data_IF_165726462548
#
_entry.id   IF_165726462548
#
_cell.length_a   1.000
_cell.length_b   1.000
_cell.length_c   1.000
_cell.angle_alpha   90.00
_cell.angle_beta   90.00
_cell.angle_gamma   90.00
#
_symmetry.space_group_name_H-M   'P 1'
#
loop_
_entity.id
_entity.type
_entity.pdbx_description
1 polymer ?
#
# COMPACT_ATOMS: atom_id res chain seq x y z
N UNK A 1 0.27 3.45 -5.56
CA UNK A 1 -0.08 3.70 -3.80
C UNK A 1 1.01 4.77 -3.29
N UNK A 2 0.46 5.83 -3.08
CA UNK A 2 1.17 6.55 -1.80
C UNK A 2 0.40 5.98 -0.98
N UNK A 3 1.28 5.58 0.22
CA UNK A 3 1.52 5.46 1.79
C UNK A 3 1.22 7.06 2.26
N UNK A 4 -0.36 7.03 2.67
CA UNK A 4 -0.54 8.15 3.51
C UNK A 4 -0.41 8.54 4.64
N UNK A 5 -0.55 7.38 5.79
CA UNK A 5 -0.39 7.34 7.13
C UNK A 5 -0.48 5.78 7.54
N UNK A 6 0.69 5.49 8.51
CA UNK A 6 1.01 4.18 9.09
C UNK A 6 1.00 4.29 10.57
N UNK A 7 -0.17 3.25 11.68
CA UNK A 7 -0.48 3.24 12.73
C UNK A 7 0.14 1.81 12.97
N UNK A 8 0.73 1.65 14.33
CA UNK A 8 1.20 0.63 14.91
C UNK A 8 0.53 0.87 16.24
N UNK A 9 -0.35 0.01 16.94
CA UNK A 9 -1.47 -0.51 17.64
C UNK A 9 -0.76 -1.59 18.35
N UNK A 10 -0.45 -1.64 19.96
CA UNK A 10 0.08 -2.52 20.71
C UNK A 10 -1.69 -3.45 21.18
N UNK A 11 -1.22 -4.59 21.87
CA UNK A 11 -2.16 -5.18 22.17
C UNK A 11 -3.37 -5.09 23.07
N UNK A 12 -3.21 -3.71 24.12
CA UNK A 12 -3.78 -3.71 24.52
C UNK A 12 -4.13 -2.14 24.25
N UNK A 13 -4.35 -2.16 22.33
CA UNK A 13 -4.97 -0.97 22.27
C UNK A 13 -4.01 0.32 22.13
N UNK A 14 -2.89 0.89 22.92
CA UNK A 14 -2.29 1.67 23.23
C UNK A 14 -1.43 1.66 21.81
N UNK A 15 -1.04 3.47 21.24
CA UNK A 15 -0.50 3.76 20.30
C UNK A 15 1.02 3.51 20.51
N UNK A 16 1.46 2.85 19.26
CA UNK A 16 3.07 2.51 19.71
C UNK A 16 3.60 3.60 18.50
N UNK A 17 3.02 3.72 17.26
CA UNK A 17 3.86 4.51 16.07
C UNK A 17 2.52 5.34 15.88
N UNK A 18 2.12 6.49 15.39
CA UNK A 18 1.56 7.08 14.27
C UNK A 18 2.55 8.43 13.33
N UNK A 19 2.63 7.72 12.10
CA UNK A 19 3.34 8.77 11.26
C UNK A 19 2.50 8.73 9.46
N UNK A 20 2.39 10.22 9.33
CA UNK A 20 1.72 11.12 8.53
C UNK A 20 2.62 10.80 7.51
N UNK A 21 2.51 10.82 6.29
CA UNK A 21 3.90 10.98 5.00
C UNK A 21 3.26 12.09 4.22
N UNK A 22 2.20 11.76 3.72
CA UNK A 22 1.39 12.57 2.49
C UNK A 22 0.10 13.04 3.17
N UNK A 23 -0.06 14.80 3.55
CA UNK A 23 -1.33 15.42 3.60
C UNK A 23 -1.80 16.13 2.17
N UNK A 24 -2.69 15.67 1.67
CA UNK A 24 -3.35 16.73 0.56
C UNK A 24 -3.54 17.68 1.59
N UNK A 25 -3.09 18.95 1.07
CA UNK A 25 -2.54 20.11 1.69
C UNK A 25 -3.09 20.67 3.02
N UNK A 26 -4.26 20.05 2.89
CA UNK A 26 -5.27 20.86 4.27
C UNK A 26 -6.08 19.59 5.53
N UNK A 27 -5.78 18.32 5.15
CA UNK A 27 -6.18 17.84 5.94
C UNK A 27 -4.88 17.13 7.68
N UNK A 28 -6.16 17.45 8.41
CA UNK A 28 -5.53 17.55 9.65
C UNK A 28 -4.69 15.64 9.95
N UNK A 29 -4.19 15.56 10.65
CA UNK A 29 -3.43 14.75 11.07
C UNK A 29 -4.38 13.96 12.19
N UNK A 30 -5.34 14.43 13.04
CA UNK A 30 -6.46 14.02 13.39
C UNK A 30 -7.59 12.91 12.55
N UNK A 31 -7.48 13.73 11.32
CA UNK A 31 -8.67 12.49 10.50
C UNK A 31 -7.93 11.61 10.52
N UNK A 32 -6.21 11.16 10.47
CA UNK A 32 -5.80 9.42 10.38
C UNK A 32 -5.76 8.94 11.71
N UNK A 33 -6.16 9.57 12.98
CA UNK A 33 -6.50 8.75 14.38
C UNK A 33 -7.95 8.54 14.47
N UNK A 34 -8.88 8.90 13.64
CA UNK A 34 -10.45 8.83 13.77
C UNK A 34 -10.39 7.43 12.70
N UNK A 35 -9.40 6.99 11.41
CA UNK A 35 -9.54 6.36 10.77
C UNK A 35 -9.03 5.24 11.07
N UNK A 36 -7.78 5.38 11.86
CA UNK A 36 -7.21 3.98 12.67
C UNK A 36 -7.86 3.54 13.73
N UNK A 37 -8.41 4.63 14.49
CA UNK A 37 -9.42 4.09 15.06
C UNK A 37 -10.58 3.38 14.91
N UNK A 38 -11.32 3.67 14.07
CA UNK A 38 -12.27 2.98 13.56
C UNK A 38 -11.79 1.57 12.51
N UNK A 39 -11.02 1.47 12.04
CA UNK A 39 -10.30 0.03 11.57
C UNK A 39 -9.87 -1.06 13.16
N UNK A 40 -9.82 -0.62 14.27
CA UNK A 40 -9.36 -1.50 15.50
C UNK A 40 -10.53 -2.01 15.51
N UNK A 41 -11.98 -1.48 15.52
CA UNK A 41 -12.98 -2.56 15.74
C UNK A 41 -12.87 -3.50 14.73
N UNK A 42 -13.24 -3.43 13.11
CA UNK A 42 -13.00 -4.18 11.88
C UNK A 42 -12.10 -4.97 12.18
N UNK A 43 -10.85 -4.94 12.58
CA UNK A 43 -9.47 -5.63 13.10
C UNK A 43 -9.67 -6.99 14.22
N UNK A 44 -10.46 -6.11 15.16
CA UNK A 44 -10.66 -7.14 16.35
C UNK A 44 -12.13 -8.78 15.64
N UNK A 45 -13.22 -7.57 15.04
CA UNK A 45 -14.13 -8.85 14.70
C UNK A 45 -13.76 -9.50 13.66
N UNK A 46 -12.17 -9.11 12.73
CA UNK A 46 -12.36 -10.11 11.75
C UNK A 46 -11.05 -11.33 12.80
N UNK A 47 -10.50 -10.72 13.30
CA UNK A 47 -9.39 -11.91 14.33
C UNK A 47 -10.52 -12.33 15.09
N UNK A 48 -11.41 -12.49 16.09
CA UNK A 48 -12.09 -13.02 16.30
C UNK A 48 -13.10 -14.04 15.77
N UNK A 49 -13.55 -14.04 14.29
CA UNK A 49 -14.51 -15.24 13.59
C UNK A 49 -12.99 -15.74 13.11
N UNK A 50 -11.95 -15.55 13.00
CA UNK A 50 -10.80 -16.82 12.33
C UNK A 50 -10.34 -17.56 13.53
N UNK A 51 -10.85 -17.56 14.77
CA UNK A 51 -10.53 -18.18 15.93
C UNK A 51 -11.44 -19.61 16.09
N UNK A 52 -12.55 -19.81 15.35
CA UNK A 52 -13.28 -20.48 14.72
C UNK A 52 -13.30 -21.32 13.35
N UNK A 53 -11.75 -21.06 13.24
CA UNK A 53 -11.21 -21.80 11.52
C UNK A 53 -10.01 -22.46 11.84
N UNK A 54 -9.53 -23.27 11.26
CA UNK A 54 -8.37 -24.12 11.37
C UNK A 54 -7.07 -23.31 10.85
N UNK A 55 -7.01 -22.44 9.76
CA UNK A 55 -6.30 -21.28 9.25
C UNK A 55 -5.84 -20.42 10.38
N UNK A 56 -5.66 -20.72 11.61
CA UNK A 56 -5.92 -19.42 12.61
C UNK A 56 -4.21 -18.77 12.53
N UNK A 57 -3.34 -19.27 11.41
CA UNK A 57 -1.80 -18.73 11.30
C UNK A 57 -1.65 -17.54 10.56
N UNK A 58 -3.03 -16.95 9.37
CA UNK A 58 -2.71 -15.65 8.57
C UNK A 58 -2.82 -14.75 9.23
N UNK A 59 -1.80 -13.70 9.34
CA UNK A 59 -1.43 -12.54 9.80
C UNK A 59 -1.77 -11.19 9.19
N UNK A 60 -2.25 -11.80 7.92
CA UNK A 60 -2.83 -10.70 6.90
C UNK A 60 -4.32 -10.64 6.76
N UNK A 61 -5.01 -9.16 7.42
CA UNK A 61 -6.33 -8.79 7.44
C UNK A 61 -6.73 -8.54 5.91
N UNK A 62 -6.08 -8.13 4.77
CA UNK A 62 -6.14 -7.33 3.89
C UNK A 62 -6.80 -6.23 3.92
N UNK A 63 -7.35 -5.70 2.86
CA UNK A 63 -8.41 -4.47 3.20
C UNK A 63 -9.39 -4.47 4.17
N UNK A 64 -9.65 -3.94 4.76
CA UNK A 64 -10.51 -3.29 6.42
C UNK A 64 -11.89 -2.66 5.70
N UNK A 65 -11.64 -1.15 5.10
CA UNK A 65 -12.71 -1.18 4.54
C UNK A 65 -12.49 0.24 3.29
N UNK A 66 -13.04 0.56 2.47
CA UNK A 66 -12.70 1.49 1.69
C UNK A 66 -13.02 2.65 2.21
N UNK A 67 -12.98 4.00 1.57
CA UNK A 67 -13.25 5.22 2.01
C UNK A 67 -12.88 5.99 0.76
N UNK A 68 -14.18 7.19 0.61
CA UNK A 68 -13.64 8.29 -0.94
C UNK A 68 -12.73 8.20 -1.56
N UNK A 69 -11.47 8.84 -0.69
CA UNK A 69 -10.06 9.31 -1.12
C UNK A 69 -8.91 7.93 -0.70
N UNK A 70 -9.32 7.39 0.30
CA UNK A 70 -7.82 6.03 1.12
C UNK A 70 -8.67 5.23 1.00
N UNK A 71 -7.97 4.19 0.88
CA UNK A 71 -7.80 2.67 1.06
C UNK A 71 -7.10 2.24 2.30
N UNK A 72 -7.77 1.65 3.45
CA UNK A 72 -7.09 1.02 4.79
C UNK A 72 -6.80 -0.19 4.73
N UNK A 73 -5.95 -1.09 5.26
CA UNK A 73 -5.05 -2.00 5.50
C UNK A 73 -4.67 -2.62 6.53
N UNK A 74 -4.87 -4.11 6.94
CA UNK A 74 -4.91 -4.24 8.09
C UNK A 74 -3.86 -5.25 8.19
N UNK A 75 -3.02 -5.75 9.15
CA UNK A 75 -2.23 -6.57 9.56
C UNK A 75 -1.64 -7.01 11.01
N UNK A 76 -1.82 -8.07 11.49
CA UNK A 76 -1.78 -8.33 12.72
C UNK A 76 -0.94 -9.34 13.14
N UNK A 77 0.15 -9.07 13.74
CA UNK A 77 1.25 -9.89 14.33
C UNK A 77 1.06 -11.09 15.18
N UNK A 78 2.11 -12.09 15.21
CA UNK A 78 1.47 -13.00 16.13
C UNK A 78 1.30 -12.60 17.53
N UNK A 79 2.41 -11.52 18.24
CA UNK A 79 1.87 -11.00 19.52
C UNK A 79 0.86 -10.07 19.42
N UNK A 80 -0.05 -10.01 18.43
CA UNK A 80 -1.06 -9.43 18.64
C UNK A 80 -1.16 -7.68 18.59
N UNK A 81 0.11 -7.56 17.81
CA UNK A 81 0.31 -6.29 17.40
C UNK A 81 -0.48 -5.86 15.94
N UNK A 82 -1.05 -4.68 16.00
CA UNK A 82 -1.97 -4.40 15.19
C UNK A 82 -1.27 -3.64 14.04
N UNK A 83 -1.28 -4.10 12.78
CA UNK A 83 -0.45 -2.60 12.16
C UNK A 83 -1.75 -2.36 10.77
N UNK A 84 -1.48 -0.78 10.76
CA UNK A 84 -2.63 0.32 9.85
C UNK A 84 -1.72 0.33 8.97
N UNK A 85 -2.33 0.20 7.73
CA UNK A 85 -1.76 1.18 6.77
C UNK A 85 -2.82 1.84 5.92
N UNK A 86 -2.63 2.78 6.16
CA UNK A 86 -3.93 4.03 4.94
C UNK A 86 -3.32 4.47 3.72
N UNK A 87 -3.85 4.02 2.79
CA UNK A 87 -2.69 4.22 1.21
C UNK A 87 -4.29 5.30 0.54
N UNK A 88 -4.04 5.72 -0.97
CA UNK A 88 -4.34 6.62 -1.58
C UNK A 88 -5.45 5.54 -2.31
N UNK A 89 -6.53 5.80 -2.93
CA UNK A 89 -7.32 5.19 -3.95
C UNK A 89 -6.94 3.85 -4.87
N UNK A 90 -5.27 4.28 -4.96
CA UNK A 90 -4.56 3.72 -5.92
C UNK A 90 -4.43 1.68 -5.47
N UNK A 91 -5.06 1.16 -6.39
CA UNK A 91 -5.37 -0.25 -6.39
C UNK A 91 -3.59 -0.56 -6.19
N UNK A 92 -3.94 -2.08 -5.39
CA UNK A 92 -2.52 -2.48 -5.09
C UNK A 92 -3.16 -3.90 -5.24
N UNK A 93 -1.57 -4.85 -5.34
CA UNK A 93 -1.90 -6.28 -5.05
C UNK A 93 -1.89 -6.43 -3.82
N UNK A 94 -2.46 -7.50 -3.30
CA UNK A 94 -2.51 -7.96 -1.90
C UNK A 94 -1.14 -8.60 -1.57
N UNK A 95 -0.40 -9.18 -2.92
CA UNK A 95 0.92 -9.26 -2.19
C UNK A 95 2.02 -8.14 -2.24
N UNK A 96 1.37 -7.21 -2.78
CA UNK A 96 2.37 -6.02 -2.29
C UNK A 96 2.41 -5.83 -0.96
N UNK A 97 1.13 -5.35 -0.56
CA UNK A 97 1.17 -4.48 0.63
C UNK A 97 1.21 -6.05 1.53
N UNK A 98 1.04 -6.97 1.63
CA UNK A 98 1.27 -7.99 2.24
C UNK A 98 3.31 -8.22 2.39
N UNK A 99 3.91 -7.96 1.43
CA UNK A 99 5.67 -7.79 1.62
C UNK A 99 5.61 -6.29 1.93
N UNK A 100 4.89 -5.35 2.04
CA UNK A 100 5.07 -4.24 3.06
C UNK A 100 5.04 -4.61 4.15
N UNK A 101 4.19 -4.94 4.90
CA UNK A 101 3.66 -5.42 6.15
C UNK A 101 4.83 -6.28 6.85
N UNK A 102 5.32 -7.22 5.89
CA UNK A 102 6.75 -8.15 6.48
C UNK A 102 7.77 -7.05 6.57
N UNK A 103 7.77 -6.37 5.62
CA UNK A 103 9.25 -5.43 6.06
C UNK A 103 9.13 -4.80 7.08
N UNK A 104 7.85 -4.09 7.33
CA UNK A 104 7.39 -2.64 8.35
C UNK A 104 8.01 -3.75 9.33
N UNK A 105 7.06 -5.21 9.87
CA UNK A 105 6.92 -5.84 10.95
C UNK A 105 8.81 -6.14 10.97
N UNK A 106 9.73 -6.56 10.22
CA UNK A 106 10.94 -6.75 10.68
C UNK A 106 11.67 -5.33 11.31
N UNK A 107 11.43 -4.40 10.72
CA UNK A 107 11.33 -2.98 11.61
C UNK A 107 11.53 -2.66 12.96
N UNK A 108 10.31 -2.89 13.14
CA UNK A 108 9.56 -3.04 14.10
C UNK A 108 10.20 -3.89 15.07
N UNK A 109 10.18 -5.10 15.31
CA UNK A 109 11.12 -6.19 15.79
C UNK A 109 12.86 -5.84 15.73
N UNK A 110 13.12 -4.92 15.04
CA UNK A 110 14.46 -4.72 15.38
C UNK A 110 14.70 -4.07 16.40
N UNK A 111 13.42 -2.58 15.92
CA UNK A 111 13.22 -2.02 17.25
C UNK A 111 12.71 -2.10 18.90
N UNK A 112 11.94 -3.19 18.91
CA UNK A 112 11.49 -3.79 19.64
C UNK A 112 12.71 -4.24 20.71
N UNK A 113 13.68 -5.20 19.63
CA UNK A 113 14.62 -5.90 19.97
C UNK A 113 15.65 -5.32 20.96
N UNK A 114 15.62 -3.95 21.35
CA UNK A 114 16.36 -3.24 21.83
C UNK A 114 16.46 -3.42 23.33
N UNK A 115 17.41 -3.57 24.25
CA UNK A 115 17.13 -3.95 25.68
C UNK A 115 16.77 -2.29 26.72
N UNK A 116 17.20 -1.25 26.12
CA UNK A 116 16.82 -0.70 26.38
C UNK A 116 15.27 0.55 26.02
N UNK A 117 14.57 -0.29 25.45
CA UNK A 117 13.16 0.09 25.00
C UNK A 117 12.30 -0.52 25.86
N UNK A 118 11.41 0.24 26.59
CA UNK A 118 10.38 0.20 27.27
C UNK A 118 9.16 -0.95 26.66
N UNK A 119 8.59 -1.76 26.99
CA UNK A 119 7.73 -1.93 26.18
C UNK A 119 6.37 -1.36 26.65
N UNK A 120 5.05 -1.49 25.38
CA UNK A 120 4.54 -0.71 25.28
C UNK A 120 4.41 0.91 25.07
N UNK A 121 5.42 1.38 25.14
CA UNK A 121 5.79 2.81 25.09
C UNK A 121 5.73 2.98 23.65
N UNK A 122 5.88 4.51 23.28
CA UNK A 122 5.36 5.07 21.82
C UNK A 122 7.05 4.88 21.13
N UNK A 123 7.41 4.27 20.13
CA UNK A 123 8.28 4.18 18.92
C UNK A 123 9.12 5.59 18.70
N UNK A 124 9.76 6.03 19.75
CA UNK A 124 10.48 7.41 19.56
C UNK A 124 12.09 7.44 18.71
N UNK A 125 12.49 6.32 18.31
CA UNK A 125 13.87 6.33 17.93
C UNK A 125 14.12 6.68 16.40
N UNK A 126 14.89 7.83 15.60
CA UNK A 126 15.18 8.27 14.66
C UNK A 126 15.60 7.41 13.88
N UNK A 127 16.47 6.39 14.09
CA UNK A 127 16.59 5.27 13.08
C UNK A 127 15.70 4.31 12.67
N UNK A 128 14.77 4.09 13.13
CA UNK A 128 13.39 3.07 13.18
C UNK A 128 12.98 4.15 12.24
N UNK A 129 12.27 5.80 12.42
CA UNK A 129 11.63 6.26 11.40
C UNK A 129 12.34 6.68 10.20
N UNK A 130 13.88 6.72 9.97
CA UNK A 130 14.94 6.77 8.71
C UNK A 130 14.21 5.55 7.81
N UNK A 131 14.24 4.24 8.42
CA UNK A 131 14.30 3.32 7.59
C UNK A 131 12.73 2.94 7.65
N UNK A 132 11.55 3.14 8.60
CA UNK A 132 10.15 3.50 7.99
C UNK A 132 10.09 4.19 6.51
N UNK A 133 10.69 5.32 6.67
CA UNK A 133 10.58 6.64 5.60
C UNK A 133 11.43 5.91 4.28
N UNK A 134 12.13 5.17 4.22
CA UNK A 134 12.97 4.54 3.54
C UNK A 134 12.23 3.29 2.97
N UNK A 135 11.42 2.64 3.81
CA UNK A 135 10.19 1.61 3.10
C UNK A 135 9.35 2.53 2.16
N UNK A 136 8.84 3.50 2.97
CA UNK A 136 7.66 4.25 2.22
C UNK A 136 8.00 4.64 0.83
N UNK A 137 9.31 5.36 0.42
CA UNK A 137 9.89 5.80 -0.49
C UNK A 137 9.83 4.87 -1.64
N UNK A 138 10.48 3.44 -1.18
CA UNK A 138 10.83 2.36 -1.98
C UNK A 138 9.15 1.90 -2.85
N UNK A 139 8.21 1.89 -1.59
CA UNK A 139 6.78 1.63 -1.90
C UNK A 139 6.15 2.08 -2.59
N UNK A 140 6.40 3.83 -2.56
CA UNK A 140 5.84 4.55 -3.69
C UNK A 140 6.62 4.55 -5.16
N UNK A 141 8.22 4.31 -5.17
CA UNK A 141 8.87 4.48 -6.41
C UNK A 141 8.83 3.42 -7.37
N UNK A 142 8.49 2.38 -6.81
CA UNK A 142 8.35 0.86 -7.36
C UNK A 142 6.90 1.07 -8.52
N UNK A 143 6.21 1.90 -8.60
CA UNK A 143 4.97 2.31 -9.68
C UNK A 143 5.44 3.54 -10.74
N UNK A 144 6.50 4.40 -10.65
CA UNK A 144 7.01 4.99 -11.36
C UNK A 144 7.70 4.63 -12.66
N UNK A 145 7.95 3.05 -12.77
CA UNK A 145 8.41 2.85 -13.83
C UNK A 145 7.57 1.91 -14.90
N UNK A 146 6.80 1.67 -14.56
CA UNK A 146 5.55 1.62 -15.31
C UNK A 146 4.57 2.64 -15.91
N UNK A 147 5.00 3.93 -16.61
CA UNK A 147 4.71 4.32 -17.43
C UNK A 147 5.70 4.54 -18.23
N UNK A 148 5.88 3.96 -19.28
CA UNK A 148 6.49 4.57 -20.63
C UNK A 148 5.01 4.26 -21.16
N UNK A 149 4.38 5.13 -22.42
CA UNK A 149 3.52 4.99 -22.83
C UNK A 149 4.33 4.45 -24.24
N UNK A 150 3.49 3.47 -24.83
CA UNK A 150 4.23 2.23 -25.82
C UNK A 150 3.36 3.57 -27.05
N UNK A 151 4.46 4.17 -27.45
CA UNK A 151 3.98 5.12 -28.52
C UNK A 151 3.05 4.43 -29.64
N UNK A 152 1.69 4.91 -29.66
CA UNK A 152 1.44 5.01 -31.38
C UNK A 152 1.96 5.30 -32.25
N UNK A 153 2.46 4.60 -32.71
CA UNK A 153 3.51 5.15 -34.32
C UNK A 153 1.76 5.52 -35.18
N UNK A 154 1.48 6.71 -35.24
CA UNK A 154 0.57 7.04 -36.06
C UNK A 154 1.40 6.82 -37.55
N UNK A 155 1.52 5.99 -38.28
CA UNK A 155 1.34 5.53 -39.46
C UNK A 155 0.08 5.82 -40.42
N UNK A 156 0.54 6.62 -40.98
CA UNK A 156 -0.65 7.63 -41.98
C UNK A 156 -0.23 6.92 -43.29
N UNK A 157 -1.61 6.52 -43.64
CA UNK A 157 -2.20 5.85 -44.92
C UNK A 157 -0.70 6.03 -46.11
N UNK A 158 -1.69 5.10 -46.76
CA UNK A 158 -1.98 4.77 -48.23
C UNK A 158 -2.65 3.93 -48.59
N UNK A 159 -4.12 4.16 -48.89
CA UNK A 159 -5.43 3.25 -49.08
C UNK A 159 -5.39 2.41 -50.44
N UNK A 160 -6.47 1.56 -50.59
CA UNK A 160 -6.84 0.36 -50.81
C UNK A 160 -6.81 0.90 -52.68
N UNK A 161 -6.79 -0.32 -53.24
CA UNK A 161 -6.55 -0.12 -54.77
C UNK A 161 -8.26 -0.45 -55.73
N UNK A 162 -7.87 -0.61 -56.82
CA UNK A 162 -8.77 -0.62 -57.78
C UNK A 162 -8.19 -1.38 -59.05
N UNK A 163 -8.98 -2.12 -59.80
CA UNK A 163 -8.56 -2.76 -60.76
C UNK A 163 -9.23 -2.29 -61.89
N UNK A 164 -8.09 -3.29 -63.10
CA UNK A 164 -8.82 -2.97 -64.37
C UNK A 164 -8.25 -1.80 -65.45
N UNK A 165 -7.88 -2.71 -66.57
CA UNK A 165 -7.83 -2.58 -68.00
C UNK A 165 -6.20 -2.26 -68.72
N UNK A 166 -6.16 -3.35 -69.64
CA UNK A 166 -4.85 -2.71 -70.88
C UNK A 166 -5.59 -2.43 -72.45
N UNK A 167 -5.05 -1.84 -73.46
CA UNK A 167 -3.93 -1.68 -73.91
C UNK A 167 -4.26 -0.70 -74.39
N UNK A 168 -2.88 0.17 -75.22
CA UNK A 168 -2.60 -0.15 -76.48
C UNK A 168 -1.30 0.91 -77.10
N UNK A 169 -0.53 1.06 -77.82
CA UNK A 169 0.11 1.86 -78.71
C UNK A 169 1.15 2.97 -77.89
N UNK A 170 1.87 3.26 -78.69
CA UNK A 170 3.11 2.53 -79.79
C UNK A 170 4.67 2.96 -79.71
N UNK A 171 5.48 2.25 -80.14
CA UNK A 171 7.13 3.19 -80.32
C UNK A 171 7.02 3.01 -81.85
N UNK A 172 8.25 3.82 -82.20
CA UNK A 172 8.65 3.97 -83.43
C UNK A 172 9.78 3.11 -83.84
#
# INVERSE_FOLDING_TARGET
>A
MNVCCICVVGKSNNPLYLRVFQTLEEEPALKFHYIAHTALDIIEEKVASRKNTTNSADTNLGLLFPTEVYKIYGFITSSKTKIILIGDETEVKDSEVKNFFQKLHKILVDSLSNPFYEYNQQIESPHFEQQVQGLVDNFSSNKSLQKKPSGFKTRNNQSMGSMAFLPTNANI
#
